data_IF_309004953512
#
_entry.id   IF_309004953512
#
_cell.length_a   1.000
_cell.length_b   1.000
_cell.length_c   1.000
_cell.angle_alpha   90.00
_cell.angle_beta   90.00
_cell.angle_gamma   90.00
#
_symmetry.space_group_name_H-M   'P 1'
#
loop_
_entity.id
_entity.type
_entity.pdbx_description
1 polymer ?
#
# COMPACT_ATOMS: atom_id res chain seq x y z
N UNK A 1 23.70 -1.77 12.30
CA UNK A 1 22.21 -2.11 11.75
C UNK A 1 22.01 -1.25 12.71
N UNK A 2 20.65 -0.61 12.51
CA UNK A 2 19.59 -0.36 13.43
C UNK A 2 19.03 -1.12 13.65
N UNK A 3 18.49 -0.91 15.16
CA UNK A 3 17.92 -2.28 16.15
C UNK A 3 16.73 -1.09 16.25
N UNK A 4 15.53 -2.31 16.72
CA UNK A 4 14.20 -1.42 17.16
C UNK A 4 14.04 -0.73 18.16
N UNK A 5 15.35 -1.15 19.32
CA UNK A 5 15.93 -0.56 20.52
C UNK A 5 16.15 1.01 20.10
N UNK A 6 16.26 1.93 19.18
CA UNK A 6 17.05 3.01 18.35
C UNK A 6 15.91 4.09 17.82
N UNK A 7 14.16 2.77 18.18
CA UNK A 7 13.04 4.04 17.21
C UNK A 7 12.30 4.45 18.91
N UNK A 8 11.88 5.50 18.59
CA UNK A 8 10.65 6.10 19.24
C UNK A 8 9.57 5.61 19.09
N UNK A 9 9.14 4.58 19.98
CA UNK A 9 7.80 3.85 20.11
C UNK A 9 6.53 4.89 19.75
N UNK A 10 6.43 6.06 20.44
CA UNK A 10 5.10 6.93 20.52
C UNK A 10 5.41 7.90 19.24
N UNK A 11 6.29 7.71 18.32
CA UNK A 11 6.68 8.43 17.15
C UNK A 11 6.56 7.89 15.76
N UNK A 12 5.97 6.32 15.88
CA UNK A 12 5.52 5.54 15.05
C UNK A 12 4.56 5.86 14.11
N UNK A 13 4.82 6.14 12.71
CA UNK A 13 3.52 6.28 11.41
C UNK A 13 2.56 5.25 11.59
N UNK A 14 1.39 6.28 11.54
CA UNK A 14 -0.19 5.34 11.65
C UNK A 14 -0.24 4.50 10.61
N UNK A 15 0.38 5.25 9.29
CA UNK A 15 0.01 4.80 7.97
C UNK A 15 1.24 4.88 7.44
N UNK A 16 1.81 3.29 6.99
CA UNK A 16 2.79 3.58 5.81
C UNK A 16 2.43 2.71 4.48
N UNK A 17 2.64 3.46 3.50
CA UNK A 17 2.62 2.67 2.20
C UNK A 17 3.87 2.31 1.59
N UNK A 18 3.84 1.73 0.77
CA UNK A 18 5.24 0.86 0.12
C UNK A 18 4.96 0.35 -1.57
N UNK A 19 6.15 0.91 -1.86
CA UNK A 19 6.30 0.49 -3.65
C UNK A 19 6.85 -0.53 -3.46
N UNK A 20 6.22 -1.77 -3.50
CA UNK A 20 7.56 -2.93 -3.87
C UNK A 20 8.33 -3.54 -4.74
N UNK A 21 9.31 -2.25 -5.34
CA UNK A 21 10.31 -2.51 -6.40
C UNK A 21 12.00 -3.41 -6.31
N UNK A 22 11.49 -3.82 -7.64
CA UNK A 22 13.21 -4.29 -7.74
C UNK A 22 12.92 -5.95 -7.62
N UNK A 23 11.84 -6.86 -7.76
CA UNK A 23 11.81 -8.09 -7.71
C UNK A 23 12.48 -8.38 -9.37
N UNK A 24 12.22 -8.32 -10.62
CA UNK A 24 12.49 -8.55 -11.21
C UNK A 24 14.15 -8.57 -12.04
N UNK A 25 14.59 -7.11 -11.24
CA UNK A 25 15.95 -6.91 -11.06
C UNK A 25 16.99 -7.80 -9.75
N UNK A 26 16.80 -7.84 -9.28
CA UNK A 26 16.80 -8.62 -7.90
C UNK A 26 17.28 -10.68 -8.33
N UNK A 27 16.14 -11.04 -8.84
CA UNK A 27 15.98 -12.25 -9.72
C UNK A 27 17.29 -11.99 -10.87
N UNK A 28 17.38 -11.05 -11.72
CA UNK A 28 18.00 -10.97 -12.74
C UNK A 28 19.25 -11.08 -12.18
N UNK A 29 20.18 -10.38 -11.09
CA UNK A 29 21.00 -10.48 -10.52
C UNK A 29 21.70 -11.68 -10.04
N UNK A 30 20.74 -12.85 -9.69
CA UNK A 30 21.00 -14.01 -9.65
C UNK A 30 20.66 -15.20 -10.86
N UNK A 31 20.88 -14.99 -11.56
CA UNK A 31 20.77 -15.54 -12.57
C UNK A 31 19.34 -16.58 -13.03
N UNK A 32 18.51 -15.65 -12.03
CA UNK A 32 16.82 -16.33 -12.10
C UNK A 32 15.85 -15.77 -12.97
N UNK A 33 14.85 -16.36 -13.34
CA UNK A 33 13.54 -15.63 -13.70
C UNK A 33 12.89 -15.02 -13.05
N UNK A 34 12.27 -14.13 -13.60
CA UNK A 34 11.35 -12.49 -12.99
C UNK A 34 10.51 -13.41 -11.71
N UNK A 35 9.70 -14.41 -11.86
CA UNK A 35 8.68 -14.94 -11.69
C UNK A 35 9.57 -15.36 -10.11
N UNK A 36 10.54 -15.89 -9.67
CA UNK A 36 10.90 -16.24 -8.35
C UNK A 36 11.48 -15.12 -7.46
N UNK A 37 11.65 -13.56 -8.45
CA UNK A 37 11.88 -12.61 -7.78
C UNK A 37 10.85 -12.29 -7.09
N UNK A 38 9.72 -12.13 -7.92
CA UNK A 38 8.11 -12.02 -7.39
C UNK A 38 7.65 -13.13 -5.95
N UNK A 39 7.96 -14.38 -6.27
CA UNK A 39 7.96 -15.24 -5.47
C UNK A 39 9.23 -14.68 -3.47
N UNK A 40 10.40 -14.48 -3.63
CA UNK A 40 10.60 -14.14 -2.63
C UNK A 40 10.20 -12.65 -2.21
N UNK A 41 9.70 -12.17 -3.16
CA UNK A 41 8.98 -10.46 -2.47
C UNK A 41 7.22 -11.31 -1.71
N UNK A 42 6.91 -12.34 -2.11
CA UNK A 42 5.41 -12.19 -1.54
C UNK A 42 6.16 -13.12 -0.14
N UNK A 43 7.36 -13.54 0.25
CA UNK A 43 7.91 -13.84 1.32
C UNK A 43 8.20 -12.63 2.31
N UNK A 44 8.82 -11.55 2.06
CA UNK A 44 8.90 -10.04 2.19
C UNK A 44 7.99 -9.84 2.64
N UNK A 45 6.90 -10.11 2.18
CA UNK A 45 5.52 -8.91 2.35
C UNK A 45 5.03 -9.66 3.83
N UNK A 46 4.96 -11.10 4.09
CA UNK A 46 4.82 -11.36 5.66
C UNK A 46 5.88 -10.76 6.89
N UNK A 47 6.89 -11.28 6.38
CA UNK A 47 7.69 -10.11 7.09
C UNK A 47 7.74 -9.00 7.87
N UNK A 48 7.15 -7.96 6.68
CA UNK A 48 7.12 -6.63 6.80
C UNK A 48 5.63 -6.68 7.61
N UNK A 49 4.36 -7.02 7.10
CA UNK A 49 3.30 -6.62 8.18
C UNK A 49 3.62 -7.37 9.48
N UNK A 50 4.21 -8.50 9.76
CA UNK A 50 4.33 -8.87 11.25
C UNK A 50 5.08 -7.95 11.94
N UNK A 51 6.24 -7.52 11.61
CA UNK A 51 6.92 -6.13 12.02
C UNK A 51 6.53 -5.14 12.01
N UNK A 52 5.69 -4.40 10.95
CA UNK A 52 4.79 -3.51 11.17
C UNK A 52 3.85 -3.22 11.88
N UNK A 53 2.91 -4.51 12.31
CA UNK A 53 2.05 -4.67 13.49
C UNK A 53 2.84 -5.15 14.92
N UNK A 54 3.93 -5.52 15.17
CA UNK A 54 4.59 -5.14 16.25
C UNK A 54 5.27 -3.92 16.51
N UNK A 55 5.07 -3.60 15.69
CA UNK A 55 5.58 -1.57 15.64
C UNK A 55 4.38 -0.93 16.30
N UNK A 56 3.23 -1.25 15.93
CA UNK A 56 1.75 -0.65 16.40
C UNK A 56 1.68 0.38 15.57
N UNK A 57 2.05 -0.12 13.96
CA UNK A 57 1.38 0.68 12.93
C UNK A 57 0.20 0.04 12.24
N UNK A 58 -1.30 1.55 12.01
CA UNK A 58 -2.41 0.94 12.33
C UNK A 58 -2.74 0.69 10.90
N UNK A 59 -2.24 0.72 9.68
CA UNK A 59 -2.44 1.42 7.94
C UNK A 59 -0.72 0.51 7.25
N UNK A 60 -1.06 -0.63 6.86
CA UNK A 60 0.23 -0.98 5.64
C UNK A 60 -0.15 -1.03 4.37
N UNK A 61 -0.26 -0.31 3.76
CA UNK A 61 -1.06 -0.22 2.26
C UNK A 61 0.47 -0.95 1.30
N UNK A 62 0.24 -1.87 0.40
CA UNK A 62 1.43 -2.34 -0.62
C UNK A 62 0.91 -2.19 -1.88
N UNK A 63 1.98 -1.58 -2.77
CA UNK A 63 1.53 -1.42 -3.98
C UNK A 63 1.76 -2.62 -4.73
N UNK A 64 0.96 -3.93 -4.85
CA UNK A 64 0.53 -4.96 -5.10
C UNK A 64 0.43 -5.34 -6.82
N UNK A 65 -0.35 -4.57 -7.60
CA UNK A 65 -0.38 -4.44 -9.15
C UNK A 65 -1.19 -3.48 -9.61
N UNK A 66 -0.43 -2.50 -10.13
CA UNK A 66 -1.17 -1.45 -10.66
C UNK A 66 -2.04 -1.91 -12.06
N UNK A 67 -2.86 -1.05 -12.16
CA UNK A 67 -3.61 -0.78 -13.80
C UNK A 67 -2.49 -1.01 -15.16
N UNK A 68 -1.55 -0.27 -14.98
CA UNK A 68 -0.50 -0.70 -16.26
C UNK A 68 0.19 -1.66 -16.51
N UNK A 69 0.08 -2.57 -15.06
CA UNK A 69 0.28 -3.99 -15.16
C UNK A 69 -0.12 -4.88 -16.04
N UNK A 70 -1.15 -4.36 -16.19
CA UNK A 70 -2.33 -5.56 -17.37
C UNK A 70 -1.76 -5.06 -18.97
N UNK A 71 -0.80 -4.41 -19.26
CA UNK A 71 0.17 -4.25 -20.57
C UNK A 71 1.44 -5.24 -20.47
N UNK A 72 1.87 -6.19 -19.40
CA UNK A 72 2.76 -6.76 -19.62
C UNK A 72 1.82 -8.29 -20.31
N UNK A 73 3.11 -8.67 -20.90
CA UNK A 73 3.05 -9.99 -21.37
C UNK A 73 1.81 -11.02 -20.42
N UNK A 74 0.82 -11.86 -21.24
CA UNK A 74 -0.39 -12.32 -20.42
C UNK A 74 0.05 -13.34 -19.79
N UNK A 75 1.28 -14.24 -20.02
CA UNK A 75 2.12 -15.24 -19.21
C UNK A 75 2.76 -14.47 -18.23
N UNK A 76 3.52 -13.15 -18.14
CA UNK A 76 3.68 -12.77 -16.77
C UNK A 76 2.54 -12.51 -15.55
N UNK A 77 1.50 -11.64 -16.10
CA UNK A 77 -0.18 -11.57 -16.18
C UNK A 77 -0.60 -12.78 -14.95
N UNK A 78 -1.02 -13.98 -15.51
CA UNK A 78 -1.37 -14.88 -15.38
C UNK A 78 -0.63 -15.56 -14.33
N UNK A 79 1.22 -15.18 -14.15
CA UNK A 79 2.05 -15.71 -13.25
C UNK A 79 1.76 -14.88 -11.62
N UNK A 80 1.72 -13.58 -12.06
CA UNK A 80 1.45 -12.82 -10.77
C UNK A 80 -0.15 -12.66 -10.53
N UNK A 81 -0.69 -13.22 -10.75
CA UNK A 81 -2.69 -13.50 -10.46
C UNK A 81 -2.21 -14.72 -9.73
N UNK A 82 -1.22 -15.63 -10.26
CA UNK A 82 -1.51 -17.15 -9.56
C UNK A 82 -0.78 -16.90 -8.24
N UNK A 83 0.43 -16.16 -8.03
CA UNK A 83 1.25 -15.49 -6.77
C UNK A 83 0.46 -15.23 -5.92
N UNK A 84 -0.40 -14.38 -6.15
CA UNK A 84 -1.29 -13.40 -5.63
C UNK A 84 -2.45 -14.36 -4.56
N UNK A 85 -2.97 -15.37 -5.41
CA UNK A 85 -3.78 -16.03 -5.13
C UNK A 85 -3.51 -17.15 -4.17
N UNK A 86 -2.07 -17.28 -3.89
CA UNK A 86 -1.82 -18.55 -3.39
C UNK A 86 -0.68 -17.94 -2.09
N UNK A 87 -0.61 -16.41 -1.83
CA UNK A 87 0.23 -16.18 -1.16
C UNK A 87 -0.75 -15.21 0.18
N UNK A 88 -1.82 -15.78 -0.22
CA UNK A 88 -2.92 -14.95 0.91
C UNK A 88 -2.76 -15.79 1.83
N UNK A 89 -2.67 -15.49 2.82
CA UNK A 89 -2.21 -16.05 3.86
C UNK A 89 -3.16 -16.27 4.75
N UNK A 90 -4.52 -15.85 5.44
CA UNK A 90 -5.32 -16.07 6.26
C UNK A 90 -5.53 -16.33 8.00
N UNK A 91 -4.76 -17.45 7.58
CA UNK A 91 -4.39 -18.11 9.30
C UNK A 91 -3.54 -17.10 9.78
N UNK A 92 -2.55 -17.14 9.03
CA UNK A 92 -1.15 -15.94 9.73
C UNK A 92 -2.14 -14.50 10.14
N UNK A 93 -3.05 -13.61 9.05
CA UNK A 93 -3.67 -12.70 9.76
C UNK A 93 -4.90 -12.93 10.72
N UNK A 94 -5.69 -13.85 10.60
CA UNK A 94 -6.04 -14.15 11.27
C UNK A 94 -5.24 -14.53 13.04
N UNK A 95 -3.88 -15.13 12.91
CA UNK A 95 -3.02 -15.56 14.30
C UNK A 95 -2.77 -14.25 14.75
N UNK A 96 -2.39 -12.91 13.90
CA UNK A 96 -1.62 -11.65 14.57
C UNK A 96 -2.31 -10.54 14.31
N UNK A 97 -3.83 -10.65 14.39
CA UNK A 97 -5.45 -9.85 14.51
C UNK A 97 -5.03 -8.83 13.72
N UNK A 98 -4.48 -9.63 12.27
CA UNK A 98 -4.35 -8.38 11.23
C UNK A 98 -5.84 -8.54 10.24
N UNK A 99 -6.79 -7.28 10.21
CA UNK A 99 -7.05 -7.21 9.14
C UNK A 99 -7.50 -6.73 8.01
N UNK A 100 -6.99 -7.73 7.43
CA UNK A 100 -7.42 -7.98 5.65
C UNK A 100 -7.90 -6.72 4.71
N UNK A 101 -7.59 -5.98 3.63
CA UNK A 101 -8.13 -5.15 2.80
C UNK A 101 -7.97 -5.14 1.80
N UNK A 102 -8.66 -4.70 0.70
CA UNK A 102 -8.00 -4.63 -0.59
C UNK A 102 -8.98 -2.91 -1.59
N UNK A 103 -7.69 -2.49 -2.03
CA UNK A 103 -8.08 -1.01 -2.82
C UNK A 103 -7.98 -1.68 -4.25
N UNK A 104 -8.72 -1.10 -5.30
CA UNK A 104 -8.37 -1.14 -6.52
C UNK A 104 -9.66 -1.56 -7.50
N UNK A 105 -9.75 -1.76 -8.90
CA UNK A 105 -10.55 -2.41 -9.70
C UNK A 105 -10.75 -3.96 -9.97
N UNK A 106 -11.27 -4.30 -8.92
CA UNK A 106 -11.59 -6.25 -8.65
C UNK A 106 -12.21 -6.76 -9.61
N UNK A 107 -12.40 -5.94 -10.82
CA UNK A 107 -13.82 -6.42 -11.84
C UNK A 107 -13.03 -6.68 -12.72
N UNK A 108 -12.00 -6.65 -12.91
CA UNK A 108 -10.64 -7.37 -14.06
C UNK A 108 -10.25 -8.32 -13.60
N UNK A 109 -9.92 -8.73 -11.78
CA UNK A 109 -9.35 -10.11 -11.55
C UNK A 109 -10.14 -11.27 -12.35
N UNK A 110 -9.24 -12.78 -12.10
CA UNK A 110 -9.97 -13.64 -12.64
C UNK A 110 -10.92 -14.02 -11.19
N UNK A 111 -12.13 -14.66 -11.48
CA UNK A 111 -12.76 -15.09 -10.80
C UNK A 111 -12.47 -15.70 -9.39
N UNK A 112 -11.87 -16.54 -9.62
CA UNK A 112 -11.43 -17.24 -8.52
C UNK A 112 -10.44 -16.58 -7.60
N UNK A 113 -9.39 -15.86 -8.49
CA UNK A 113 -8.58 -14.74 -7.28
C UNK A 113 -9.56 -13.78 -6.45
N UNK A 114 -10.50 -13.23 -7.60
CA UNK A 114 -11.68 -12.07 -6.66
C UNK A 114 -12.22 -12.85 -5.40
N UNK A 115 -12.94 -14.31 -5.35
CA UNK A 115 -13.56 -14.96 -4.58
C UNK A 115 -12.74 -15.21 -3.12
N UNK A 116 -11.39 -15.42 -3.72
CA UNK A 116 -10.50 -15.87 -2.54
C UNK A 116 -10.15 -14.36 -1.45
N UNK A 117 -9.93 -13.07 -2.32
CA UNK A 117 -9.87 -11.83 -1.67
C UNK A 117 -11.48 -11.75 -0.85
N UNK A 118 -11.96 -12.14 -1.26
CA UNK A 118 -13.40 -11.44 -0.67
C UNK A 118 -13.79 -12.18 0.61
N UNK A 119 -13.26 -13.57 0.54
CA UNK A 119 -13.27 -14.60 1.23
C UNK A 119 -12.55 -13.87 2.66
N UNK A 120 -11.25 -13.58 2.10
CA UNK A 120 -10.23 -13.72 3.45
C UNK A 120 -10.29 -11.89 3.87
N UNK A 121 -11.03 -10.64 2.67
CA UNK A 121 -11.75 -9.76 3.81
C UNK A 121 -12.79 -10.44 4.81
N UNK A 122 -13.77 -10.77 4.02
CA UNK A 122 -14.64 -11.17 5.60
C UNK A 122 -14.49 -12.06 6.73
N UNK A 123 -13.51 -13.05 6.08
CA UNK A 123 -13.07 -13.99 7.84
C UNK A 123 -11.93 -12.69 8.62
N UNK A 124 -11.68 -11.92 8.30
CA UNK A 124 -10.79 -10.98 8.98
C UNK A 124 -11.33 -9.50 9.46
N UNK A 125 -12.34 -9.11 8.93
CA UNK A 125 -13.44 -8.19 9.20
C UNK A 125 -13.19 -7.88 10.29
N UNK A 126 -13.52 -8.81 11.16
CA UNK A 126 -13.48 -8.12 13.07
C UNK A 126 -12.06 -8.61 13.56
N UNK A 127 -11.21 -8.59 12.82
CA UNK A 127 -9.66 -8.00 13.45
C UNK A 127 -9.73 -6.74 14.08
N UNK A 128 -9.11 -6.51 14.76
CA UNK A 128 -8.99 -5.31 15.46
C UNK A 128 -8.14 -4.21 15.48
N UNK A 129 -6.39 -5.08 15.12
CA UNK A 129 -5.17 -4.60 14.71
C UNK A 129 -4.86 -4.11 13.78
N UNK A 130 -3.67 -4.28 13.13
CA UNK A 130 -2.97 -3.45 12.03
C UNK A 130 -4.47 -4.05 10.69
N UNK A 131 -4.66 -3.12 9.83
CA UNK A 131 -5.25 -3.13 8.89
C UNK A 131 -3.83 -3.53 7.61
N UNK A 132 -3.92 -4.02 6.78
CA UNK A 132 -3.42 -4.49 5.70
C UNK A 132 -3.88 -4.23 4.43
N UNK A 133 -3.16 -3.30 3.71
CA UNK A 133 -4.07 -3.32 2.48
C UNK A 133 -3.49 -3.35 1.39
N UNK A 134 -3.81 -4.19 0.09
CA UNK A 134 -3.27 -4.51 -0.94
C UNK A 134 -3.59 -3.78 -2.20
N UNK A 135 -3.12 -3.25 -2.59
CA UNK A 135 -3.45 -2.25 -3.97
C UNK A 135 -3.25 -2.69 -5.46
N UNK A 136 -4.55 -3.32 -5.94
CA UNK A 136 -4.40 -4.20 -7.07
C UNK A 136 -5.36 -3.73 -8.29
N UNK A 137 -4.93 -3.90 -9.07
CA UNK A 137 -5.60 -3.65 -9.97
C UNK A 137 -5.76 -2.13 -9.92
N UNK A 138 -5.15 -1.23 -9.39
CA UNK A 138 -5.06 -0.10 -8.77
C UNK A 138 -4.17 1.10 -9.51
N UNK A 139 -4.80 2.21 -9.71
CA UNK A 139 -3.95 3.57 -9.61
C UNK A 139 -4.87 5.00 -9.22
N UNK A 140 -4.03 5.82 -8.96
CA UNK A 140 -4.60 7.19 -8.42
C UNK A 140 -5.20 7.47 -9.66
N UNK A 141 -4.87 7.88 -10.53
CA UNK A 141 -5.38 8.44 -12.09
C UNK A 141 -7.21 7.73 -12.01
N UNK A 142 -6.96 6.24 -11.92
CA UNK A 142 -8.12 5.58 -11.97
C UNK A 142 -9.09 6.01 -10.63
N UNK A 143 -8.85 5.59 -9.27
CA UNK A 143 -9.45 5.59 -8.29
C UNK A 143 -9.86 7.35 -8.58
N UNK A 144 -9.32 8.52 -8.69
CA UNK A 144 -9.84 9.88 -8.59
C UNK A 144 -10.83 9.95 -10.02
N UNK A 145 -10.97 9.35 -11.11
CA UNK A 145 -11.19 9.18 -11.99
C UNK A 145 -12.75 9.13 -12.11
N UNK A 146 -13.05 7.33 -11.16
CA UNK A 146 -13.99 6.78 -10.46
C UNK A 146 -14.73 8.11 -9.73
N UNK A 147 -14.29 8.22 -8.66
CA UNK A 147 -14.51 9.60 -7.57
C UNK A 147 -15.49 10.66 -8.19
N UNK A 148 -15.09 11.09 -8.99
CA UNK A 148 -15.33 11.85 -9.88
C UNK A 148 -16.66 12.03 -10.76
N UNK A 149 -16.57 10.43 -11.06
CA UNK A 149 -17.62 10.15 -11.66
C UNK A 149 -18.71 9.75 -10.91
N UNK A 150 -18.39 9.03 -9.98
CA UNK A 150 -19.79 8.70 -8.90
C UNK A 150 -20.24 10.21 -8.36
N UNK A 151 -19.30 11.31 -8.60
CA UNK A 151 -19.71 12.25 -7.51
C UNK A 151 -20.47 13.47 -9.03
N UNK A 152 -20.13 13.29 -10.07
CA UNK A 152 -21.05 13.54 -10.83
C UNK A 152 -22.60 12.78 -11.74
N UNK A 153 -22.57 11.53 -11.60
CA UNK A 153 -24.23 10.87 -10.96
C UNK A 153 -24.61 11.25 -10.29
N UNK A 154 -23.95 12.04 -8.94
CA UNK A 154 -24.83 12.01 -8.10
C UNK A 154 -25.99 13.52 -8.11
N UNK A 155 -24.50 14.79 -9.11
CA UNK A 155 -25.29 15.59 -9.39
C UNK A 155 -26.08 15.99 -10.57
N UNK A 156 -25.94 14.76 -11.40
CA UNK A 156 -27.12 14.42 -12.57
C UNK A 156 -28.23 13.79 -11.49
N UNK A 157 -28.77 13.13 -10.76
CA UNK A 157 -29.92 12.53 -9.68
C UNK A 157 -30.05 13.62 -9.02
N UNK A 158 -29.83 14.81 -8.97
CA UNK A 158 -29.93 16.17 -8.14
C UNK A 158 -30.47 15.87 -6.78
N UNK A 159 -28.99 15.08 -6.04
CA UNK A 159 -29.13 14.30 -5.03
C UNK A 159 -27.60 15.28 -4.62
N UNK A 160 -27.03 15.98 -5.17
CA UNK A 160 -25.76 16.83 -4.95
C UNK A 160 -25.47 17.85 -6.13
N UNK A 161 -24.93 19.22 -5.36
CA UNK A 161 -24.65 20.44 -6.04
C UNK A 161 -23.29 20.45 -6.63
N UNK A 162 -22.44 21.16 -8.03
CA UNK A 162 -21.38 20.89 -8.06
C UNK A 162 -20.43 22.20 -6.67
N UNK A 163 -21.11 23.00 -6.29
CA UNK A 163 -20.44 23.45 -5.26
C UNK A 163 -20.00 22.61 -3.64
N UNK A 164 -21.18 21.65 -3.95
CA UNK A 164 -20.73 20.99 -2.18
C UNK A 164 -19.65 19.96 -3.17
N UNK A 165 -18.95 19.85 -3.95
CA UNK A 165 -17.98 18.84 -4.39
C UNK A 165 -16.96 19.86 -3.83
N UNK A 166 -16.00 19.37 -2.70
CA UNK A 166 -14.68 20.01 -2.22
C UNK A 166 -13.85 18.90 -1.75
N UNK A 167 -12.54 19.46 -1.37
CA UNK A 167 -11.88 18.35 -1.21
C UNK A 167 -11.78 16.83 -0.33
N UNK A 168 -12.71 17.50 0.26
CA UNK A 168 -13.06 16.30 1.82
C UNK A 168 -14.24 15.98 1.14
N UNK A 169 -15.11 15.99 0.40
CA UNK A 169 -16.10 15.08 -0.25
C UNK A 169 -15.59 14.12 -1.46
N UNK A 170 -14.37 14.79 -1.83
CA UNK A 170 -13.46 13.76 -2.70
C UNK A 170 -13.09 12.67 -2.23
N UNK A 171 -12.02 13.09 -1.15
CA UNK A 171 -11.48 11.85 -0.16
C UNK A 171 -12.61 11.03 0.33
N UNK A 172 -13.84 11.22 0.57
CA UNK A 172 -14.76 10.18 1.09
C UNK A 172 -15.55 9.11 -0.12
N UNK A 173 -14.59 9.94 -1.65
CA UNK A 173 -15.53 8.86 -2.70
C UNK A 173 -13.85 8.07 -3.25
N UNK A 174 -13.11 8.18 -2.29
CA UNK A 174 -11.75 7.15 -3.12
C UNK A 174 -12.35 5.93 -2.27
N UNK A 175 -11.34 4.89 -2.78
CA UNK A 175 -11.17 3.51 -2.30
C UNK A 175 -10.51 3.50 -0.96
N UNK A 176 -9.80 4.62 -0.39
CA UNK A 176 -9.00 4.70 0.93
C UNK A 176 -9.57 5.85 2.04
N UNK A 177 -11.17 5.76 1.73
CA UNK A 177 -12.24 6.24 2.37
C UNK A 177 -12.14 6.24 3.78
N UNK A 178 -11.82 4.84 4.47
CA UNK A 178 -11.71 4.37 5.59
C UNK A 178 -10.51 4.12 6.35
N UNK A 179 -9.31 4.68 5.76
CA UNK A 179 -8.36 5.14 6.21
C UNK A 179 -7.33 6.34 6.19
N UNK A 180 -7.08 6.49 6.99
CA UNK A 180 -6.32 7.92 6.91
C UNK A 180 -4.78 7.96 5.58
N UNK A 181 -4.46 9.12 5.33
CA UNK A 181 -3.76 9.71 3.89
C UNK A 181 -2.34 9.04 4.95
N UNK A 182 -1.44 8.19 3.97
CA UNK A 182 0.36 7.66 4.53
C UNK A 182 1.26 8.91 5.12
N UNK A 183 1.41 8.58 6.59
CA UNK A 183 2.44 9.28 7.02
C UNK A 183 3.71 9.44 6.47
N UNK A 184 3.98 7.88 5.77
CA UNK A 184 5.31 7.49 5.05
C UNK A 184 5.34 6.74 4.23
N UNK A 185 5.45 6.94 2.99
CA UNK A 185 5.68 6.39 1.65
C UNK A 185 7.21 5.92 1.58
N UNK A 186 7.61 4.27 1.37
CA UNK A 186 8.39 3.73 1.33
C UNK A 186 8.18 3.41 -0.22
N UNK A 187 9.78 3.58 -1.33
CA UNK A 187 9.84 3.10 -2.04
C UNK A 187 11.33 1.99 -2.16
N UNK A 188 11.55 0.95 -2.47
CA UNK A 188 12.60 0.09 -3.03
C UNK A 188 12.94 0.31 -4.35
N UNK A 189 14.38 -0.46 -4.65
CA UNK A 189 14.55 -0.61 -5.36
C UNK A 189 15.47 0.13 -6.40
N UNK A 190 15.56 1.79 -5.91
CA UNK A 190 16.07 2.64 -5.94
C UNK A 190 15.60 3.82 -7.50
N UNK A 191 14.40 3.35 -7.59
CA UNK A 191 13.67 4.40 -8.01
C UNK A 191 13.28 5.73 -7.68
N UNK A 192 13.28 6.69 -8.30
CA UNK A 192 12.53 8.37 -7.52
C UNK A 192 11.62 8.50 -7.77
N UNK A 193 10.22 8.00 -8.21
CA UNK A 193 8.92 8.18 -8.70
C UNK A 193 8.07 7.53 -8.00
N UNK A 194 6.84 8.22 -7.86
CA UNK A 194 5.33 7.44 -7.06
C UNK A 194 4.87 6.64 -7.94
N UNK A 195 4.91 6.14 -9.24
CA UNK A 195 4.00 5.52 -10.09
C UNK A 195 2.73 5.35 -10.18
N UNK A 196 1.83 6.61 -9.64
CA UNK A 196 0.24 6.76 -10.02
C UNK A 196 -0.03 5.69 -9.22
N UNK A 197 0.76 6.19 -7.45
CA UNK A 197 0.53 5.63 -6.49
C UNK A 197 0.22 6.16 -5.40
N UNK A 198 -1.35 6.17 -4.96
CA UNK A 198 -1.66 6.89 -3.96
C UNK A 198 -1.77 8.67 -3.75
N UNK A 199 -1.67 9.24 -5.34
CA UNK A 199 -1.15 10.65 -5.38
C UNK A 199 -1.87 11.47 -4.99
N UNK A 200 -3.60 11.39 -4.55
CA UNK A 200 -3.95 12.33 -3.36
C UNK A 200 -3.31 12.14 -2.06
N UNK A 201 -3.84 11.49 -1.67
CA UNK A 201 -3.31 10.64 -0.03
C UNK A 201 -1.94 11.29 -0.22
N UNK A 202 -1.09 11.07 -0.79
CA UNK A 202 0.44 11.53 -0.45
C UNK A 202 0.97 13.06 -0.52
N UNK A 203 0.00 13.75 -0.71
CA UNK A 203 -0.10 14.83 -0.45
C UNK A 203 1.01 15.54 0.42
N UNK A 204 0.92 14.97 1.78
CA UNK A 204 1.86 15.84 2.62
C UNK A 204 2.66 14.24 3.27
N UNK A 205 2.54 13.46 2.59
CA UNK A 205 3.37 12.12 3.14
C UNK A 205 4.59 12.43 3.42
N UNK A 206 5.71 11.63 4.38
CA UNK A 206 7.13 11.71 4.26
C UNK A 206 7.77 10.87 3.23
N UNK A 207 8.41 10.77 2.26
CA UNK A 207 8.90 9.89 1.17
C UNK A 207 10.23 9.44 1.66
N UNK A 208 10.37 8.18 1.62
CA UNK A 208 11.56 7.33 1.78
C UNK A 208 11.80 6.34 0.23
N UNK A 209 13.02 6.71 -0.38
CA UNK A 209 13.59 5.92 -1.52
C UNK A 209 14.72 5.49 -0.61
N UNK A 210 15.08 4.25 -0.73
CA UNK A 210 16.25 3.23 -1.02
C UNK A 210 16.56 2.15 -1.92
N UNK A 211 17.75 1.59 -2.13
CA UNK A 211 18.41 0.78 -3.32
C UNK A 211 18.35 -0.70 -2.83
N UNK A 212 17.83 -1.00 -1.71
CA UNK A 212 17.49 -2.44 -1.59
C UNK A 212 16.30 -2.79 -2.49
N UNK A 213 16.31 -3.69 -2.99
CA UNK A 213 15.35 -4.66 -3.74
C UNK A 213 14.41 -5.03 -2.97
N UNK A 214 13.24 -5.26 -2.82
CA UNK A 214 12.05 -5.79 -2.28
C UNK A 214 12.06 -6.93 -1.62
N UNK A 215 13.11 -8.14 -1.97
CA UNK A 215 13.08 -9.00 -1.80
C UNK A 215 14.17 -9.11 -0.88
N UNK A 216 15.24 -8.40 -0.57
CA UNK A 216 15.92 -8.37 0.43
C UNK A 216 15.20 -6.82 1.45
N UNK A 217 15.00 -6.33 1.60
CA UNK A 217 14.04 -4.91 2.13
C UNK A 217 12.96 -6.10 3.56
N UNK A 218 13.93 -6.69 4.68
CA UNK A 218 14.00 -7.16 5.98
C UNK A 218 13.20 -5.81 6.98
N UNK A 219 13.30 -6.07 8.43
CA UNK A 219 12.87 -5.47 9.82
C UNK A 219 13.82 -4.21 9.65
N UNK A 220 15.14 -4.72 9.56
CA UNK A 220 16.45 -3.33 9.20
C UNK A 220 16.10 -2.47 8.73
N UNK A 221 15.22 -2.63 7.30
CA UNK A 221 15.54 -1.62 6.20
C UNK A 221 14.17 -0.78 6.77
N UNK A 222 12.98 -1.30 7.15
CA UNK A 222 12.07 -0.91 7.77
C UNK A 222 12.15 0.18 8.94
N UNK A 223 12.44 -0.59 9.96
CA UNK A 223 13.23 0.08 10.77
C UNK A 223 14.49 1.81 10.80
N UNK A 224 15.31 1.10 9.44
CA UNK A 224 15.65 2.70 9.65
C UNK A 224 14.69 3.23 8.28
N UNK A 225 13.77 3.09 7.91
CA UNK A 225 12.70 4.06 7.11
C UNK A 225 11.87 4.82 8.39
N UNK A 226 11.31 4.31 9.49
CA UNK A 226 10.97 4.89 10.50
C UNK A 226 11.64 5.56 11.03
N UNK A 227 13.36 5.49 11.09
CA UNK A 227 13.85 6.20 11.93
C UNK A 227 13.97 7.80 11.21
N UNK A 228 14.67 7.26 10.29
CA UNK A 228 14.29 8.84 8.89
C UNK A 228 13.75 9.70 8.76
N UNK A 229 12.02 8.98 9.11
CA UNK A 229 10.91 9.27 9.38
C UNK A 229 10.74 10.38 10.56
N UNK A 230 11.11 10.02 11.82
CA UNK A 230 11.31 10.33 13.31
C UNK A 230 12.39 11.37 12.85
N UNK A 231 12.94 11.30 12.15
CA UNK A 231 14.19 12.71 12.12
C UNK A 231 13.23 13.86 11.53
N UNK A 232 12.77 13.97 11.09
CA UNK A 232 11.58 14.86 9.80
C UNK A 232 10.36 15.92 10.91
N UNK A 233 10.22 17.00 10.54
CA UNK A 233 9.38 17.68 11.43
C UNK A 233 8.15 18.25 10.10
N UNK A 234 7.19 17.33 10.71
CA UNK A 234 5.52 17.57 9.35
C UNK A 234 4.97 18.73 9.96
N UNK A 235 5.16 19.68 9.16
CA UNK A 235 4.89 21.02 9.14
C UNK A 235 3.13 21.65 8.62
N UNK A 236 2.80 20.64 7.64
CA UNK A 236 1.26 20.61 7.16
C UNK A 236 1.13 21.87 6.85
N UNK A 237 2.70 23.16 6.05
CA UNK A 237 2.10 24.08 5.41
C UNK A 237 2.12 25.30 6.50
N UNK A 238 2.68 24.88 8.01
CA UNK A 238 2.57 26.07 8.95
C UNK A 238 4.21 26.34 9.21
N UNK A 239 4.90 26.94 9.86
CA UNK A 239 6.14 27.30 10.06
C UNK A 239 6.28 26.72 11.34
N UNK A 240 7.34 26.51 11.76
CA UNK A 240 8.05 25.41 13.08
C UNK A 240 7.84 25.94 14.34
N UNK A 241 7.41 27.13 14.46
CA UNK A 241 7.01 28.27 15.59
C UNK A 241 5.45 27.63 15.98
N UNK A 242 4.34 27.78 14.75
CA UNK A 242 3.24 27.43 15.06
C UNK A 242 2.98 25.79 15.31
N UNK A 243 3.93 24.93 15.40
CA UNK A 243 3.63 23.57 15.74
C UNK A 243 4.38 22.86 17.02
N UNK A 244 4.69 24.29 17.80
CA UNK A 244 5.83 23.93 18.98
C UNK A 244 4.72 23.76 20.08
#
# INVERSE_FOLDING_TARGET
MLNKEELDLSRIPQHVAIIMDGNGRWAKLRGQERSYGHQAGAETVHVIAEEASKLGIKYLTLYTFSTENWNRPSNEVAALMALLFDSIEEETFMKNNISFRVIGDLTKLPGNVRERLETCIAHTANNTGMSLVLAISYSSRWEITEAARRLAALVQKGELTPEQIDSTLLSQYLATDFMPDPDLLIRTGGEIRLSNYLLWQCAYSELYFCDTYWPDFREAELHKAIHDYQKRERRFGKTSEQIR
#
